data_IF_581910379014
#
_entry.id   IF_581910379014
#
_cell.length_a   1.000
_cell.length_b   1.000
_cell.length_c   1.000
_cell.angle_alpha   90.00
_cell.angle_beta   90.00
_cell.angle_gamma   90.00
#
_symmetry.space_group_name_H-M   'P 1'
#
loop_
_entity.id
_entity.type
_entity.pdbx_description
1 polymer ?
#
# COMPACT_ATOMS: atom_id res chain seq x y z
N UNK A 1 4.56 30.02 -18.59
CA UNK A 1 6.13 30.47 -17.95
C UNK A 1 6.58 29.21 -17.29
N UNK A 2 8.15 28.81 -17.58
CA UNK A 2 8.08 27.21 -17.15
C UNK A 2 8.93 27.72 -15.75
N UNK A 3 7.96 26.80 -14.39
CA UNK A 3 8.61 26.68 -13.24
C UNK A 3 10.02 26.44 -13.19
N UNK A 4 10.72 27.35 -12.47
CA UNK A 4 11.91 27.28 -12.31
C UNK A 4 11.95 26.53 -11.23
N UNK A 5 12.74 25.45 -11.34
CA UNK A 5 13.02 24.31 -10.20
C UNK A 5 14.70 24.71 -9.69
N UNK A 6 14.67 25.19 -8.73
CA UNK A 6 16.20 25.36 -7.73
C UNK A 6 16.63 24.02 -7.62
N UNK A 7 17.81 24.28 -7.14
CA UNK A 7 19.06 23.34 -6.85
C UNK A 7 17.95 23.00 -5.41
N UNK A 8 18.32 21.76 -5.13
CA UNK A 8 17.95 21.19 -3.45
C UNK A 8 16.60 21.14 -3.47
N UNK A 9 15.62 21.33 -4.58
CA UNK A 9 13.87 21.12 -4.34
C UNK A 9 13.64 19.94 -4.29
N UNK A 10 12.65 19.42 -3.46
CA UNK A 10 12.14 18.19 -3.71
C UNK A 10 11.46 18.09 -4.98
N UNK A 11 11.17 16.84 -5.49
CA UNK A 11 10.36 16.30 -6.62
C UNK A 11 10.24 15.54 -6.12
N UNK A 12 8.92 14.86 -7.24
CA UNK A 12 8.71 13.83 -7.49
C UNK A 12 9.24 12.98 -9.09
N UNK A 13 9.75 11.96 -9.17
CA UNK A 13 10.17 11.04 -10.58
C UNK A 13 9.64 9.98 -10.00
N UNK A 14 8.63 10.06 -10.90
CA UNK A 14 8.04 8.26 -11.19
C UNK A 14 7.59 7.49 -9.92
N UNK A 15 6.39 8.40 -8.93
CA UNK A 15 6.06 8.53 -7.88
C UNK A 15 7.03 8.00 -6.52
N UNK A 16 8.47 9.07 -6.56
CA UNK A 16 9.09 8.77 -5.60
C UNK A 16 10.11 9.87 -5.52
N UNK A 17 10.05 10.04 -4.20
CA UNK A 17 10.64 11.65 -3.71
C UNK A 17 12.19 11.33 -4.66
N UNK A 18 12.47 12.27 -4.63
CA UNK A 18 13.93 12.68 -5.46
C UNK A 18 14.54 14.37 -5.14
N UNK A 19 15.59 14.77 -5.33
CA UNK A 19 16.37 15.87 -5.17
C UNK A 19 16.74 16.29 -6.34
N UNK A 20 16.55 17.82 -6.55
CA UNK A 20 17.50 18.18 -7.68
C UNK A 20 19.06 18.45 -6.99
N UNK A 21 19.88 18.10 -7.95
CA UNK A 21 21.62 17.98 -7.50
C UNK A 21 21.88 19.60 -8.01
N UNK A 22 21.42 19.78 -9.84
CA UNK A 22 21.67 20.23 -10.62
C UNK A 22 20.58 20.71 -11.58
N UNK A 23 20.21 22.19 -11.29
CA UNK A 23 19.24 22.80 -12.62
C UNK A 23 20.02 23.08 -13.61
N UNK A 24 18.94 22.95 -14.33
CA UNK A 24 18.95 23.06 -16.62
C UNK A 24 18.45 22.65 -17.18
N UNK A 25 18.42 22.57 -18.79
CA UNK A 25 17.65 22.12 -19.54
C UNK A 25 16.93 20.66 -19.40
N UNK A 26 18.49 19.71 -18.53
CA UNK A 26 18.02 18.34 -18.11
C UNK A 26 17.98 18.50 -16.69
N UNK A 27 17.28 17.78 -15.79
CA UNK A 27 17.65 18.48 -14.36
C UNK A 27 18.33 16.97 -13.83
N UNK A 28 19.82 17.18 -13.24
CA UNK A 28 20.35 16.17 -12.34
C UNK A 28 19.71 16.01 -10.97
N UNK A 29 19.00 14.84 -10.94
CA UNK A 29 18.22 14.53 -9.79
C UNK A 29 19.69 13.26 -8.88
N UNK A 30 18.94 12.74 -7.57
CA UNK A 30 19.02 12.32 -6.79
C UNK A 30 18.04 11.37 -6.88
N UNK A 31 17.94 10.31 -6.67
CA UNK A 31 16.92 9.37 -6.77
C UNK A 31 16.64 9.17 -4.55
N UNK A 32 15.72 8.32 -4.17
CA UNK A 32 15.79 7.69 -2.77
C UNK A 32 16.64 6.00 -2.92
N UNK A 33 16.87 6.03 -4.07
CA UNK A 33 17.76 4.70 -3.87
C UNK A 33 19.04 5.57 -3.79
N UNK A 34 19.57 6.63 -3.84
CA UNK A 34 20.72 7.12 -3.79
C UNK A 34 21.65 7.55 -5.04
N UNK A 35 21.14 6.94 -5.97
CA UNK A 35 21.41 6.99 -7.56
C UNK A 35 20.60 8.13 -8.47
N UNK A 36 22.09 8.77 -9.14
CA UNK A 36 21.53 9.82 -9.99
C UNK A 36 21.09 9.38 -10.94
N UNK A 37 20.35 10.29 -11.51
CA UNK A 37 19.42 10.46 -12.84
C UNK A 37 19.50 11.81 -13.43
N UNK A 38 19.63 11.75 -15.37
CA UNK A 38 19.06 13.00 -15.85
C UNK A 38 17.70 12.67 -16.77
N UNK A 39 17.05 14.39 -15.99
CA UNK A 39 15.62 13.98 -16.54
C UNK A 39 15.12 15.21 -17.29
N UNK A 40 14.06 15.34 -17.93
CA UNK A 40 13.55 16.87 -18.24
C UNK A 40 12.64 17.27 -17.22
N UNK A 41 12.66 18.10 -17.35
CA UNK A 41 11.91 19.25 -16.29
C UNK A 41 10.12 18.82 -16.13
N UNK A 42 9.44 17.91 -17.64
CA UNK A 42 8.00 17.45 -18.02
C UNK A 42 7.95 16.18 -16.98
N UNK A 43 9.33 15.59 -16.58
CA UNK A 43 9.19 13.85 -16.66
C UNK A 43 8.99 14.35 -15.12
N UNK A 44 9.14 15.52 -14.39
CA UNK A 44 9.12 15.54 -12.65
C UNK A 44 7.71 16.30 -12.58
N UNK A 45 7.59 16.29 -11.33
CA UNK A 45 6.40 17.23 -10.18
C UNK A 45 7.33 18.09 -9.07
N UNK A 46 7.37 19.33 -9.03
CA UNK A 46 7.79 19.71 -8.02
C UNK A 46 7.07 19.77 -6.85
N UNK A 47 7.30 18.99 -5.74
CA UNK A 47 6.48 18.66 -4.87
C UNK A 47 6.86 19.88 -3.29
N UNK A 48 8.53 20.69 -3.37
CA UNK A 48 8.78 21.54 -2.50
C UNK A 48 10.02 22.39 -3.27
N UNK A 49 9.60 23.72 -3.11
CA UNK A 49 11.97 24.41 -3.28
C UNK A 49 12.45 24.16 -2.98
N UNK A 50 12.45 23.46 -1.21
CA UNK A 50 13.33 22.55 -1.25
C UNK A 50 14.14 24.12 0.44
N UNK A 51 15.32 23.68 0.84
CA UNK A 51 16.11 22.89 0.56
C UNK A 51 16.28 21.27 1.40
N UNK A 52 16.03 20.92 0.63
CA UNK A 52 16.12 18.73 0.77
C UNK A 52 17.53 18.40 0.76
N UNK A 53 18.35 18.43 2.51
CA UNK A 53 19.28 17.78 2.52
C UNK A 53 19.57 16.30 2.53
N UNK A 54 18.63 15.67 2.52
CA UNK A 54 18.47 13.99 2.53
C UNK A 54 17.00 13.75 2.13
N UNK A 55 17.11 12.71 1.62
CA UNK A 55 15.58 11.81 0.93
C UNK A 55 15.43 11.11 1.78
N UNK A 56 16.28 10.30 2.73
CA UNK A 56 16.17 9.52 3.74
C UNK A 56 15.51 10.40 5.49
N UNK A 57 15.45 11.39 5.14
CA UNK A 57 14.93 12.34 6.27
C UNK A 57 14.08 12.73 6.60
N UNK A 58 12.83 12.61 5.23
CA UNK A 58 11.84 12.96 5.37
C UNK A 58 10.72 12.54 5.69
N UNK A 59 11.06 12.64 7.29
CA UNK A 59 10.24 12.36 8.39
C UNK A 59 9.12 13.94 8.72
N UNK A 60 8.14 13.78 8.84
CA UNK A 60 7.28 14.79 9.00
C UNK A 60 6.84 14.97 10.86
N UNK A 61 6.97 16.06 11.22
CA UNK A 61 6.27 15.83 12.46
C UNK A 61 4.93 15.28 13.03
N UNK A 62 4.95 14.80 14.08
CA UNK A 62 3.00 14.66 14.28
C UNK A 62 2.63 15.47 13.66
N UNK A 63 1.34 14.84 13.00
CA UNK A 63 0.04 15.87 12.85
C UNK A 63 -1.20 14.92 13.13
N UNK A 64 -2.13 15.72 12.40
CA UNK A 64 -3.20 15.26 12.62
C UNK A 64 -4.02 15.22 11.56
N UNK A 65 -3.86 13.33 10.78
CA UNK A 65 -4.42 13.92 9.26
C UNK A 65 -6.07 13.46 9.13
N UNK A 66 -6.64 13.06 10.36
CA UNK A 66 -7.84 12.71 10.49
C UNK A 66 -8.78 13.82 10.66
N UNK A 67 -8.44 14.75 11.48
CA UNK A 67 -9.07 15.89 12.14
C UNK A 67 -9.16 17.35 10.54
N UNK A 68 -7.96 16.90 10.00
CA UNK A 68 -7.62 17.76 8.76
C UNK A 68 -8.68 17.23 7.75
N UNK A 69 -8.26 15.97 7.06
CA UNK A 69 -9.51 15.26 6.64
C UNK A 69 -10.90 15.88 6.51
N UNK A 70 -11.75 15.88 8.26
CA UNK A 70 -12.96 15.98 8.79
C UNK A 70 -13.39 17.47 8.56
N UNK A 71 -12.43 18.44 8.57
CA UNK A 71 -12.53 19.77 7.61
C UNK A 71 -12.80 19.92 6.67
N UNK A 72 -12.09 19.24 5.83
CA UNK A 72 -11.83 19.75 4.42
C UNK A 72 -12.95 18.90 3.69
N UNK A 73 -14.09 17.68 4.10
CA UNK A 73 -14.74 16.91 3.96
C UNK A 73 -14.99 17.36 2.51
N UNK A 74 -15.20 16.54 1.35
CA UNK A 74 -15.85 17.20 -0.31
C UNK A 74 -15.43 18.65 -0.32
N UNK A 75 -14.47 18.91 -0.35
CA UNK A 75 -13.58 20.60 -0.53
C UNK A 75 -12.48 20.00 -1.00
N UNK A 76 -12.00 21.06 -1.62
CA UNK A 76 -10.37 21.12 -2.49
C UNK A 76 -9.67 21.93 -1.80
N UNK A 77 -8.40 21.54 -1.66
CA UNK A 77 -7.05 22.14 -1.32
C UNK A 77 -6.09 21.79 -1.95
N UNK A 78 -4.91 22.77 -1.79
CA UNK A 78 -3.23 22.41 -2.42
C UNK A 78 -2.69 21.60 -1.50
N UNK A 79 -1.39 21.05 -2.25
CA UNK A 79 -0.48 20.04 -1.48
C UNK A 79 -0.01 21.02 -0.05
N UNK A 80 0.54 22.55 -0.27
CA UNK A 80 1.04 23.08 0.83
C UNK A 80 0.05 23.57 2.02
N UNK A 81 -1.37 23.85 1.57
CA UNK A 81 -2.36 24.52 2.33
C UNK A 81 -2.68 23.13 3.14
N UNK A 82 -2.87 21.82 2.70
CA UNK A 82 -3.25 20.94 3.76
C UNK A 82 -1.76 20.41 4.15
N UNK A 83 -0.43 20.47 4.07
CA UNK A 83 0.66 20.49 4.68
C UNK A 83 0.88 21.27 5.91
N UNK A 84 0.26 22.75 5.99
CA UNK A 84 0.11 23.37 7.31
C UNK A 84 -0.88 23.11 7.88
N UNK A 85 -2.27 22.41 7.63
CA UNK A 85 -3.19 21.93 8.03
C UNK A 85 -3.08 20.83 9.04
N UNK A 86 -2.25 20.07 8.38
CA UNK A 86 -1.83 18.91 9.05
C UNK A 86 -0.88 19.20 10.12
N UNK A 87 0.25 19.60 9.86
CA UNK A 87 1.73 19.73 10.15
C UNK A 87 2.08 20.77 10.48
N UNK A 88 1.00 21.78 10.74
CA UNK A 88 1.57 23.27 11.25
C UNK A 88 2.62 23.92 10.02
N UNK A 89 3.36 23.61 9.13
CA UNK A 89 4.38 24.42 8.33
C UNK A 89 4.39 23.64 7.14
N UNK A 90 4.62 24.20 6.14
CA UNK A 90 4.86 23.51 4.44
C UNK A 90 6.67 23.23 4.75
N UNK A 91 7.06 22.42 4.74
CA UNK A 91 8.12 21.64 4.70
C UNK A 91 8.28 20.98 3.63
N UNK A 92 9.72 20.74 3.15
CA UNK A 92 10.11 19.53 2.33
C UNK A 92 9.27 18.23 2.62
N UNK A 93 9.07 17.98 3.95
CA UNK A 93 9.00 16.63 4.70
C UNK A 93 7.69 16.54 4.98
N UNK A 94 6.72 17.32 5.57
CA UNK A 94 5.03 17.51 5.07
C UNK A 94 4.85 17.71 3.98
N UNK A 95 5.58 18.11 2.85
CA UNK A 95 4.93 17.91 1.09
C UNK A 95 5.08 16.59 1.07
N UNK A 96 5.84 16.07 1.58
CA UNK A 96 6.27 14.62 1.04
C UNK A 96 5.38 13.86 1.62
N UNK A 97 4.67 13.93 3.29
CA UNK A 97 4.19 13.46 3.63
C UNK A 97 2.41 13.54 2.96
N UNK A 98 2.13 14.60 3.16
CA UNK A 98 1.21 15.10 2.36
C UNK A 98 0.53 14.06 0.77
N UNK A 99 2.11 13.90 -0.20
CA UNK A 99 1.89 13.07 -1.30
C UNK A 99 1.59 11.56 -0.99
N UNK A 100 1.85 11.02 0.17
CA UNK A 100 1.86 9.79 0.69
C UNK A 100 0.55 9.32 0.79
N UNK A 101 -0.09 10.71 1.55
CA UNK A 101 -1.37 10.23 1.80
C UNK A 101 -2.71 10.32 0.57
N UNK A 102 -1.74 11.55 -0.56
CA UNK A 102 -2.12 11.04 -2.12
C UNK A 102 -2.42 10.01 -2.58
N UNK A 103 -1.01 9.63 -2.85
CA UNK A 103 -0.85 8.21 -3.17
C UNK A 103 -1.30 6.76 -2.14
N UNK A 104 -1.56 7.12 -1.11
CA UNK A 104 -2.58 5.79 -0.58
C UNK A 104 -4.22 6.34 -0.74
N UNK A 105 -4.79 7.58 -1.13
CA UNK A 105 -5.98 7.35 -1.73
C UNK A 105 -7.32 6.78 -0.31
N UNK A 106 -6.75 7.05 0.89
CA UNK A 106 -7.82 6.62 1.75
C UNK A 106 -8.63 7.79 2.14
N UNK A 107 -8.09 9.11 2.48
CA UNK A 107 -8.60 10.31 2.87
C UNK A 107 -8.70 11.21 1.52
N UNK A 108 -7.53 11.34 0.72
CA UNK A 108 -7.32 12.41 -0.34
C UNK A 108 -7.21 11.87 -1.76
N UNK A 109 -7.81 12.52 -2.63
CA UNK A 109 -7.60 12.14 -4.08
C UNK A 109 -7.13 13.41 -4.95
N UNK A 110 -7.25 13.02 -6.05
CA UNK A 110 -6.74 14.04 -6.91
C UNK A 110 -5.19 14.34 -7.35
N UNK A 111 -4.90 15.76 -7.29
CA UNK A 111 -3.28 16.02 -8.52
C UNK A 111 -2.97 16.75 -6.70
N UNK A 112 -1.31 17.30 -7.06
CA UNK A 112 -0.77 17.56 -5.99
C UNK A 112 -1.40 19.60 -5.84
N UNK A 113 -1.76 19.80 -7.33
CA UNK A 113 -2.72 21.20 -7.48
C UNK A 113 -4.18 21.25 -6.87
N UNK A 114 -4.53 20.57 -6.89
CA UNK A 114 -6.04 20.42 -6.43
C UNK A 114 -6.60 19.02 -5.92
N UNK A 115 -6.56 18.58 -4.44
CA UNK A 115 -6.43 17.54 -3.85
C UNK A 115 -7.91 17.64 -3.25
N UNK A 116 -8.75 16.76 -3.41
CA UNK A 116 -9.90 16.91 -2.90
C UNK A 116 -10.02 15.85 -1.59
N UNK A 117 -10.40 16.09 -0.50
CA UNK A 117 -10.46 15.48 0.66
C UNK A 117 -12.27 14.69 0.23
N UNK A 118 -11.92 13.00 0.69
CA UNK A 118 -12.91 12.24 0.14
C UNK A 118 -14.12 12.52 1.44
N UNK A 119 -15.63 12.16 0.76
CA UNK A 119 -16.82 11.99 1.73
C UNK A 119 -16.59 11.27 2.87
N UNK A 120 -17.08 11.08 4.19
CA UNK A 120 -16.93 10.57 5.48
C UNK A 120 -17.63 8.53 4.70
N UNK A 121 -18.84 9.18 4.01
CA UNK A 121 -19.19 7.32 3.42
C UNK A 121 -18.00 7.01 2.35
N UNK A 122 -17.62 7.64 1.62
CA UNK A 122 -16.03 6.91 0.93
C UNK A 122 -15.52 6.40 1.81
N UNK A 123 -14.70 7.07 2.38
CA UNK A 123 -13.61 6.85 3.13
C UNK A 123 -13.86 5.67 4.17
N UNK A 124 -15.30 5.50 5.02
CA UNK A 124 -15.76 4.09 5.57
C UNK A 124 -15.90 2.95 5.11
N UNK A 125 -16.52 3.18 3.46
CA UNK A 125 -16.39 2.33 2.79
C UNK A 125 -15.22 1.70 2.09
N UNK A 126 -14.21 2.40 2.07
CA UNK A 126 -12.88 2.49 1.48
C UNK A 126 -12.31 1.31 2.96
N UNK A 127 -12.33 1.71 4.20
CA UNK A 127 -11.83 1.39 5.32
C UNK A 127 -12.29 -0.05 5.37
N UNK A 128 -13.98 -0.40 5.24
CA UNK A 128 -14.55 -1.62 5.81
C UNK A 128 -13.72 -2.86 4.93
N UNK A 129 -13.78 -2.12 3.23
CA UNK A 129 -13.29 -3.11 2.04
C UNK A 129 -11.26 -3.32 2.45
N UNK A 130 -11.07 -2.53 2.94
CA UNK A 130 -9.34 -2.46 3.32
C UNK A 130 -9.13 -3.46 4.79
N UNK A 131 -10.18 -3.49 5.14
CA UNK A 131 -10.35 -4.56 6.81
C UNK A 131 -10.51 -5.85 6.05
N UNK A 132 -11.79 -5.87 5.38
CA UNK A 132 -12.13 -6.96 4.99
C UNK A 132 -11.20 -8.22 4.28
N UNK A 133 -10.32 -7.29 3.35
CA UNK A 133 -9.46 -8.10 2.79
C UNK A 133 -8.40 -7.84 4.08
N UNK A 134 -8.04 -7.64 4.60
CA UNK A 134 -7.12 -7.75 5.87
C UNK A 134 -7.11 -9.08 6.71
N UNK A 135 -8.80 -9.17 6.78
CA UNK A 135 -9.38 -10.25 7.85
C UNK A 135 -9.02 -11.22 7.19
N UNK A 136 -9.39 -11.48 5.70
CA UNK A 136 -9.54 -12.61 4.88
C UNK A 136 -8.10 -13.38 5.13
N UNK A 137 -6.68 -12.34 4.34
CA UNK A 137 -5.62 -12.25 4.57
C UNK A 137 -5.16 -13.15 5.81
N UNK A 138 -5.26 -12.14 6.79
CA UNK A 138 -5.14 -12.70 8.40
C UNK A 138 -5.87 -14.28 8.71
N UNK A 139 -7.01 -14.47 8.36
CA UNK A 139 -7.84 -16.02 8.95
C UNK A 139 -7.02 -16.95 7.84
N UNK A 140 -6.48 -16.42 6.62
CA UNK A 140 -6.16 -17.64 5.34
C UNK A 140 -4.60 -17.63 6.40
N UNK A 141 -3.91 -16.83 6.44
CA UNK A 141 -2.55 -17.06 6.95
C UNK A 141 -2.38 -18.43 8.23
N UNK A 142 -3.50 -17.52 9.95
CA UNK A 142 -3.53 -18.24 10.48
C UNK A 142 -4.15 -19.96 10.16
N UNK A 143 -5.04 -20.21 9.47
CA UNK A 143 -5.18 -21.34 8.70
C UNK A 143 -4.47 -22.19 8.38
N UNK A 144 -3.33 -21.47 7.50
CA UNK A 144 -2.23 -22.22 6.98
C UNK A 144 -0.88 -22.61 8.51
N UNK A 145 -0.95 -21.64 9.09
CA UNK A 145 -0.20 -21.82 10.77
C UNK A 145 -0.77 -22.99 11.37
N UNK A 146 -2.23 -22.97 11.43
CA UNK A 146 -2.76 -23.88 12.22
C UNK A 146 -2.46 -25.51 12.28
N UNK A 147 -2.78 -25.50 10.37
CA UNK A 147 -2.53 -26.90 9.50
C UNK A 147 -0.74 -27.32 9.71
N UNK A 148 -0.05 -26.46 9.47
CA UNK A 148 1.50 -26.83 9.36
C UNK A 148 1.77 -26.92 10.64
N UNK A 149 1.03 -26.61 12.06
CA UNK A 149 1.22 -26.76 13.15
C UNK A 149 0.19 -28.36 13.74
N UNK A 150 -0.68 -28.42 12.85
CA UNK A 150 -1.77 -29.65 13.39
C UNK A 150 -2.68 -29.65 14.12
N UNK A 151 -2.79 -28.55 14.66
CA UNK A 151 -3.46 -27.77 14.85
C UNK A 151 -4.71 -27.15 14.70
N UNK A 152 -5.25 -27.60 13.48
CA UNK A 152 -6.28 -27.20 12.52
C UNK A 152 -8.08 -27.73 13.58
N UNK A 153 -8.90 -26.97 13.09
CA UNK A 153 -10.01 -27.00 13.59
C UNK A 153 -11.06 -27.83 12.19
N UNK A 154 -11.54 -28.61 12.72
CA UNK A 154 -12.61 -28.89 11.22
C UNK A 154 -13.71 -28.25 11.47
N UNK A 155 -14.39 -27.60 11.98
CA UNK A 155 -15.07 -26.92 12.26
C UNK A 155 -15.03 -25.62 11.79
N UNK A 156 -13.99 -25.14 11.82
CA UNK A 156 -14.04 -23.45 12.11
C UNK A 156 -13.05 -23.23 10.22
N UNK A 157 -12.65 -24.83 9.77
CA UNK A 157 -11.39 -24.45 9.40
C UNK A 157 -12.50 -25.45 7.95
N UNK A 158 -13.63 -25.77 7.88
CA UNK A 158 -13.87 -26.50 7.04
C UNK A 158 -14.40 -25.99 5.90
N UNK A 159 -14.57 -24.57 5.53
CA UNK A 159 -14.51 -23.80 4.12
C UNK A 159 -12.84 -24.11 3.61
N UNK A 160 -11.70 -24.15 4.43
CA UNK A 160 -10.30 -24.62 3.73
C UNK A 160 -10.41 -25.95 3.46
N UNK A 161 -10.95 -26.93 4.28
CA UNK A 161 -10.82 -28.47 3.93
C UNK A 161 -11.30 -28.63 2.71
N UNK A 162 -13.06 -28.27 2.43
CA UNK A 162 -13.82 -28.28 1.37
C UNK A 162 -13.28 -28.40 0.57
N UNK A 163 -12.03 -27.67 0.23
CA UNK A 163 -11.02 -27.12 -0.91
C UNK A 163 -9.91 -28.21 -1.57
N UNK A 164 -9.70 -28.92 -0.18
CA UNK A 164 -8.67 -29.76 -0.26
C UNK A 164 -9.46 -31.15 -0.81
N UNK A 165 -11.15 -31.47 -0.15
CA UNK A 165 -11.56 -32.76 -0.24
C UNK A 165 -12.16 -32.55 -2.07
N UNK A 166 -12.63 -31.53 -2.57
CA UNK A 166 -12.97 -31.28 -3.73
C UNK A 166 -12.13 -31.86 -5.06
N UNK A 167 -10.68 -31.39 -4.47
CA UNK A 167 -9.25 -32.21 -5.15
C UNK A 167 -9.41 -33.46 -4.93
N UNK A 168 -9.59 -33.77 -3.57
CA UNK A 168 -9.24 -35.14 -3.62
C UNK A 168 -10.48 -36.50 -4.10
N UNK A 169 -12.11 -35.48 -4.39
CA UNK A 169 -13.29 -36.25 -5.03
C UNK A 169 -12.67 -36.36 -6.66
N UNK A 170 -11.91 -34.93 -6.80
CA UNK A 170 -11.81 -34.70 -8.34
C UNK A 170 -12.74 -33.80 -8.83
N UNK A 171 -13.38 -33.60 -7.58
CA UNK A 171 -14.69 -32.31 -8.12
C UNK A 171 -13.77 -30.73 -8.84
N UNK A 172 -12.68 -30.74 -8.66
CA UNK A 172 -11.58 -29.16 -9.18
C UNK A 172 -9.95 -30.11 -9.24
N UNK A 173 -9.29 -29.41 -10.15
CA UNK A 173 -8.04 -29.62 -10.27
C UNK A 173 -7.38 -28.47 -9.15
N UNK A 174 -7.90 -27.55 -8.97
CA UNK A 174 -6.86 -26.73 -7.86
C UNK A 174 -7.27 -26.43 -6.93
N UNK A 175 -6.18 -26.29 -5.53
CA UNK A 175 -6.33 -26.21 -4.37
C UNK A 175 -5.79 -25.11 -4.03
N UNK A 176 -6.31 -24.11 -3.48
CA UNK A 176 -5.38 -23.23 -2.84
C UNK A 176 -4.80 -23.31 -1.64
N UNK A 177 -5.26 -24.06 -1.11
CA UNK A 177 -4.55 -24.63 0.37
C UNK A 177 -3.51 -26.01 0.07
N UNK A 178 -3.60 -26.69 -0.96
CA UNK A 178 -2.59 -27.36 -1.52
C UNK A 178 -1.39 -26.40 -1.81
N UNK A 179 -2.11 -26.03 -3.07
CA UNK A 179 -0.44 -24.91 -3.55
C UNK A 179 0.49 -24.27 -2.21
N UNK A 180 -0.29 -23.37 -1.47
CA UNK A 180 0.26 -22.59 -0.28
C UNK A 180 1.34 -23.54 0.82
N UNK A 181 0.10 -24.70 0.61
CA UNK A 181 1.38 -25.93 1.63
C UNK A 181 2.76 -26.25 0.86
N UNK A 182 3.10 -25.99 -0.35
CA UNK A 182 3.78 -26.87 -1.49
C UNK A 182 3.33 -28.04 -2.00
N UNK A 183 2.56 -28.50 -1.90
CA UNK A 183 1.64 -29.99 -2.06
C UNK A 183 1.11 -29.97 -3.60
N UNK A 184 1.32 -30.96 -3.97
CA UNK A 184 1.01 -31.56 -5.50
C UNK A 184 -0.26 -31.07 -5.39
N UNK A 185 -1.27 -30.93 -6.69
CA UNK A 185 -2.79 -30.24 -6.47
C UNK A 185 -2.84 -31.43 -7.61
N UNK A 186 -3.13 -33.14 -6.69
CA UNK A 186 -3.45 -33.94 -7.07
C UNK A 186 -4.43 -34.32 -6.10
N UNK A 187 -5.63 -35.51 -6.47
CA UNK A 187 -6.59 -36.38 -5.73
C UNK A 187 -5.59 -36.98 -5.01
N UNK A 188 -4.50 -37.78 -5.35
CA UNK A 188 -3.84 -38.57 -3.94
C UNK A 188 -3.39 -37.62 -3.20
N UNK A 189 -2.51 -36.45 -3.43
CA UNK A 189 -2.04 -35.45 -2.88
C UNK A 189 -2.74 -34.87 -1.34
N UNK A 190 -4.25 -34.65 -2.13
CA UNK A 190 -5.17 -34.19 -1.32
C UNK A 190 -5.33 -35.19 -0.33
N UNK A 191 -6.00 -36.56 -0.94
CA UNK A 191 -6.23 -37.84 0.43
C UNK A 191 -4.94 -37.61 1.46
N UNK A 192 -3.82 -37.84 1.16
CA UNK A 192 -3.18 -38.34 1.83
C UNK A 192 -2.52 -36.77 2.95
N UNK A 193 -3.36 -35.71 2.38
CA UNK A 193 -3.51 -34.55 3.51
C UNK A 193 -4.88 -34.59 4.07
N UNK A 194 -5.38 -34.76 3.93
CA UNK A 194 -6.83 -35.36 4.80
C UNK A 194 -6.38 -36.53 5.73
N UNK A 195 -5.99 -37.70 5.04
CA UNK A 195 -5.65 -38.64 5.89
C UNK A 195 -4.66 -38.15 7.31
N UNK A 196 -3.78 -37.50 6.95
CA UNK A 196 -2.34 -36.89 7.77
C UNK A 196 -3.17 -35.67 8.72
N UNK A 197 -3.90 -35.16 8.68
CA UNK A 197 -4.98 -34.09 9.38
C UNK A 197 -5.84 -34.70 10.29
N UNK A 198 -6.13 -36.20 9.92
CA UNK A 198 -6.69 -36.86 10.87
C UNK A 198 -8.75 -36.23 10.64
N UNK A 199 -8.77 -35.62 9.30
CA UNK A 199 -10.13 -35.69 8.92
C UNK A 199 -10.78 -36.72 8.07
N UNK A 200 -10.07 -37.21 7.58
CA UNK A 200 -10.48 -38.67 6.85
C UNK A 200 -9.81 -39.57 7.68
N UNK A 201 -10.61 -40.83 7.70
CA UNK A 201 -9.55 -42.96 8.40
C UNK A 201 -9.54 -42.96 7.34
N UNK A 202 -8.41 -43.62 7.58
CA UNK A 202 -7.93 -44.99 6.79
C UNK A 202 -9.16 -46.01 6.91
N UNK A 203 -10.04 -46.36 6.09
CA UNK A 203 -10.93 -47.17 5.92
C UNK A 203 -10.37 -48.26 4.26
#
# INVERSE_FOLDING_TARGET
MGQSLPKDSLILYKNRPARILQPGDKLDIETDSGKTAKVRPKDVTLLHPGPVKNLLGLTPPPGDVETAWELLAGQTTSLAELAELIFDEFTPATAWAVWQLLDDGLYFRGSITEIEARLPEDVEKTQADRQAKAREKQARADFLARVQAGQFSPEQDAGYLQDVEAVAFGLQDKSWVLRELGRTQSPESAHALLLKLGVWDET
#
